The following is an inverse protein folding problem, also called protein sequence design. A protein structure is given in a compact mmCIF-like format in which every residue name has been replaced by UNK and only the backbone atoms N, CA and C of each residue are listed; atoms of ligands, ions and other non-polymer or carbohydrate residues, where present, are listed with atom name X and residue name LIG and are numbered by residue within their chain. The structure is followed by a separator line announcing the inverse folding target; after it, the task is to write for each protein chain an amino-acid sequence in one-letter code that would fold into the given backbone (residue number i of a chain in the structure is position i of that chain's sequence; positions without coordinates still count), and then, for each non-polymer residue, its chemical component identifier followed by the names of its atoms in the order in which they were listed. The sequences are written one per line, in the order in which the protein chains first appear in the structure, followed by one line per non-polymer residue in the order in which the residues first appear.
data_IF_657021769239
#
_entry.id   IF_657021769239
#
_cell.length_a   1.000
_cell.length_b   1.000
_cell.length_c   1.000
_cell.angle_alpha   90.00
_cell.angle_beta   90.00
_cell.angle_gamma   90.00
#
_symmetry.space_group_name_H-M   'P 1'
#
loop_
_entity.id
_entity.type
_entity.pdbx_description
1 polymer ?
#
# COMPACT_ATOMS: atom_id res chain seq x y z
N UNK A 1 9.65 23.60 -17.78
CA UNK A 1 10.88 23.24 -17.44
C UNK A 1 11.04 21.73 -17.11
N UNK A 2 10.21 21.54 -16.24
CA UNK A 2 9.74 19.78 -15.25
C UNK A 2 9.34 18.90 -16.76
N UNK A 3 8.42 19.60 -17.19
CA UNK A 3 7.69 18.82 -18.56
C UNK A 3 8.69 17.90 -19.50
N UNK A 4 8.97 19.53 -19.80
CA UNK A 4 10.29 19.16 -20.93
C UNK A 4 11.43 18.42 -20.77
N UNK A 5 12.04 18.48 -18.90
CA UNK A 5 12.66 17.60 -18.91
C UNK A 5 12.70 16.22 -19.12
N UNK A 6 11.06 15.83 -18.09
CA UNK A 6 10.83 14.16 -18.35
C UNK A 6 10.15 14.22 -19.92
N UNK A 7 9.91 14.83 -21.08
CA UNK A 7 9.70 14.32 -21.93
C UNK A 7 11.34 14.02 -23.00
N UNK A 8 11.99 14.51 -22.19
CA UNK A 8 13.62 14.28 -22.76
C UNK A 8 14.66 13.36 -22.32
N UNK A 9 14.00 12.97 -20.84
CA UNK A 9 14.96 12.35 -20.23
C UNK A 9 14.25 11.60 -19.15
N UNK A 10 13.24 11.33 -19.27
CA UNK A 10 12.10 10.66 -18.57
C UNK A 10 11.69 8.92 -18.82
N UNK A 11 11.86 7.87 -18.18
CA UNK A 11 11.22 6.90 -18.41
C UNK A 11 10.06 6.08 -19.53
N UNK A 12 9.15 7.33 -19.01
CA UNK A 12 7.91 7.37 -19.78
C UNK A 12 6.65 7.28 -18.54
N UNK A 13 7.05 6.63 -17.40
CA UNK A 13 6.67 6.77 -16.03
C UNK A 13 5.83 8.19 -15.13
N UNK A 14 4.51 8.31 -15.09
CA UNK A 14 3.58 8.88 -14.66
C UNK A 14 3.24 8.46 -13.04
N UNK A 15 3.22 9.50 -11.98
CA UNK A 15 2.40 8.85 -10.90
C UNK A 15 1.12 10.17 -10.93
N UNK A 16 -0.24 9.51 -10.77
CA UNK A 16 -0.94 10.29 -10.08
C UNK A 16 -0.70 10.81 -8.56
N UNK A 17 -0.40 12.29 -8.43
CA UNK A 17 -0.69 12.59 -6.76
C UNK A 17 -1.73 12.73 -5.92
N UNK A 18 -1.60 13.04 -4.90
CA UNK A 18 -2.97 13.78 -4.14
C UNK A 18 -3.55 12.56 -3.07
N UNK A 19 -2.54 10.90 -3.13
CA UNK A 19 -3.16 10.08 -1.91
C UNK A 19 -3.93 9.45 -2.21
N UNK A 20 -4.77 10.20 -3.15
CA UNK A 20 -6.29 9.14 -3.30
C UNK A 20 -6.79 9.38 -4.51
N UNK A 21 -6.31 9.18 -5.94
CA UNK A 21 -7.22 9.34 -7.22
C UNK A 21 -8.48 8.41 -7.37
N UNK A 22 -8.41 7.83 -6.68
CA UNK A 22 -9.85 6.82 -6.45
C UNK A 22 -11.18 7.37 -6.27
N UNK A 23 -10.57 8.58 -4.98
CA UNK A 23 -12.11 9.70 -5.10
C UNK A 23 -12.78 9.71 -6.17
N UNK A 24 -11.68 10.74 -7.32
CA UNK A 24 -13.03 10.45 -8.28
C UNK A 24 -13.43 8.71 -8.93
N UNK A 25 -14.75 9.30 -9.50
CA UNK A 25 -15.55 8.23 -10.13
C UNK A 25 -14.77 7.22 -11.11
N UNK A 26 -15.20 6.06 -11.62
CA UNK A 26 -14.06 5.55 -11.70
C UNK A 26 -14.11 5.95 -13.84
N UNK A 27 -15.95 6.64 -14.32
CA UNK A 27 -15.72 7.30 -15.53
C UNK A 27 -14.41 8.41 -16.01
N UNK A 28 -14.72 9.40 -14.88
CA UNK A 28 -14.11 10.66 -14.41
C UNK A 28 -12.58 10.49 -14.30
N UNK A 29 -11.67 9.03 -13.92
CA UNK A 29 -10.60 8.72 -13.76
C UNK A 29 -10.12 8.04 -14.90
N UNK A 30 -11.02 7.51 -15.59
CA UNK A 30 -10.86 6.93 -17.19
C UNK A 30 -10.36 8.43 -18.36
N UNK A 31 -11.24 8.93 -18.33
CA UNK A 31 -11.38 10.31 -18.95
C UNK A 31 -9.88 10.95 -18.57
N UNK A 32 -9.54 11.24 -17.41
CA UNK A 32 -7.98 11.77 -17.42
C UNK A 32 -6.98 10.89 -17.69
N UNK A 33 -7.27 9.61 -17.85
CA UNK A 33 -6.00 8.61 -18.21
C UNK A 33 -5.72 8.52 -19.84
N UNK A 34 -7.51 8.61 -20.42
CA UNK A 34 -7.38 8.54 -21.89
C UNK A 34 -6.69 9.91 -22.38
N UNK A 35 -6.59 11.16 -21.70
CA UNK A 35 -6.56 12.45 -21.90
C UNK A 35 -4.86 12.47 -21.70
N UNK A 36 -4.15 12.05 -21.00
CA UNK A 36 -2.68 11.94 -20.67
C UNK A 36 -2.34 10.85 -21.32
N UNK A 37 -2.94 9.87 -21.92
CA UNK A 37 -1.97 8.60 -23.06
C UNK A 37 -2.09 9.36 -24.62
N UNK A 38 -3.19 10.52 -24.85
CA UNK A 38 -3.15 11.51 -26.26
C UNK A 38 -2.07 12.58 -25.88
N UNK A 39 -2.21 13.02 -24.99
CA UNK A 39 -1.38 14.18 -24.82
C UNK A 39 -0.35 14.20 -24.95
N UNK A 40 0.10 12.61 -23.93
CA UNK A 40 1.66 12.43 -24.08
C UNK A 40 1.92 10.58 -24.87
N UNK A 41 2.02 10.72 -25.96
CA UNK A 41 1.64 9.17 -26.56
C UNK A 41 3.61 8.61 -25.86
N UNK A 42 3.99 8.88 -25.17
CA UNK A 42 5.44 8.42 -24.83
C UNK A 42 5.30 7.78 -23.09
N UNK A 43 3.84 8.17 -23.03
CA UNK A 43 3.32 7.38 -21.38
C UNK A 43 3.44 5.63 -21.60
N UNK A 44 4.62 5.02 -20.83
CA UNK A 44 4.37 4.17 -20.71
C UNK A 44 3.61 3.02 -19.51
N UNK A 45 3.73 3.89 -18.49
CA UNK A 45 3.34 3.68 -17.01
C UNK A 45 2.81 4.73 -16.47
N UNK A 46 1.51 4.20 -15.81
CA UNK A 46 0.44 5.16 -15.14
C UNK A 46 0.18 4.50 -13.87
N UNK A 47 0.85 5.21 -12.70
CA UNK A 47 0.72 4.41 -11.28
C UNK A 47 -0.09 6.00 -10.59
N UNK A 48 -0.95 5.24 -9.57
CA UNK A 48 -1.48 6.22 -8.40
C UNK A 48 -1.75 5.48 -7.02
N UNK A 49 -2.11 6.38 -6.27
CA UNK A 49 -2.66 6.09 -4.86
C UNK A 49 -3.69 6.12 -4.52
N UNK A 50 -4.54 4.94 -4.08
CA UNK A 50 -5.50 4.38 -3.77
C UNK A 50 -6.19 4.08 -2.30
N UNK A 51 -6.90 4.83 -1.83
CA UNK A 51 -7.05 4.48 -0.11
C UNK A 51 -8.19 3.02 -0.03
N UNK A 52 -8.18 2.25 0.83
CA UNK A 52 -8.82 0.56 0.77
C UNK A 52 -10.46 1.63 0.79
N UNK A 53 -11.17 1.93 1.53
CA UNK A 53 -12.00 2.50 1.33
C UNK A 53 -12.91 2.75 0.27
N UNK A 54 -12.07 3.41 -0.31
CA UNK A 54 -12.48 4.28 -2.04
C UNK A 54 -12.38 2.76 -3.17
N UNK A 55 -10.95 1.85 -2.52
CA UNK A 55 -11.19 0.75 -3.64
C UNK A 55 -11.94 -0.46 -3.45
N UNK A 56 -12.66 -0.51 -2.43
CA UNK A 56 -13.25 -1.77 -1.51
C UNK A 56 -14.83 -1.16 -2.50
N UNK A 57 -15.24 -0.26 -2.62
CA UNK A 57 -16.59 0.41 -3.74
C UNK A 57 -16.29 0.47 -5.35
N UNK A 58 -15.47 -0.19 -5.55
CA UNK A 58 -14.86 0.46 -7.12
C UNK A 58 -15.08 -1.35 -7.59
N UNK A 59 -15.94 -1.84 -8.45
CA UNK A 59 -15.62 -3.00 -8.73
C UNK A 59 -14.73 -3.38 -9.57
N UNK A 60 -14.57 -5.13 -9.70
CA UNK A 60 -13.38 -5.34 -10.73
C UNK A 60 -13.45 -5.34 -12.03
N UNK A 61 -14.62 -5.31 -12.52
CA UNK A 61 -14.95 -4.44 -13.63
C UNK A 61 -15.07 -2.86 -13.90
N UNK A 62 -15.11 -2.22 -13.28
CA UNK A 62 -14.78 -0.91 -13.45
C UNK A 62 -13.24 -1.00 -13.07
N UNK A 63 -12.62 -1.56 -12.59
CA UNK A 63 -10.90 -1.78 -12.42
C UNK A 63 -10.33 -1.95 -13.94
N UNK A 64 -11.21 -3.57 -14.54
CA UNK A 64 -10.43 -3.06 -15.98
C UNK A 64 -10.72 -2.50 -16.84
N UNK A 65 -12.00 -1.14 -16.77
CA UNK A 65 -11.79 -0.46 -17.43
C UNK A 65 -10.95 0.22 -17.18
N UNK A 66 -10.27 1.12 -15.72
CA UNK A 66 -9.53 1.71 -15.63
C UNK A 66 -8.03 0.95 -16.04
N UNK A 67 -7.75 0.09 -16.25
CA UNK A 67 -6.82 -0.67 -16.58
C UNK A 67 -6.31 -0.61 -18.10
N UNK A 68 -7.33 -1.09 -19.32
CA UNK A 68 -7.88 -0.39 -20.13
C UNK A 68 -7.48 1.28 -20.99
N UNK A 69 -8.09 1.64 -20.15
CA UNK A 69 -7.76 3.59 -19.91
C UNK A 69 -6.15 3.71 -19.67
N UNK A 70 -5.69 2.99 -19.25
CA UNK A 70 -4.06 2.84 -18.83
C UNK A 70 -3.18 3.12 -17.52
N UNK A 71 -4.07 2.50 -16.41
CA UNK A 71 -3.95 2.91 -15.09
C UNK A 71 -2.88 1.55 -15.08
N UNK A 72 -1.91 1.17 -14.35
CA UNK A 72 -0.90 0.17 -14.70
C UNK A 72 -1.14 -0.27 -12.90
N UNK A 73 -0.68 0.96 -11.89
CA UNK A 73 -0.37 0.62 -10.90
C UNK A 73 -1.34 0.99 -10.07
N UNK A 74 -2.00 0.56 -8.83
CA UNK A 74 -2.20 1.58 -7.64
C UNK A 74 -1.23 0.82 -6.73
N UNK A 75 -1.18 1.89 -5.36
CA UNK A 75 -0.49 1.82 -4.32
C UNK A 75 -1.69 2.55 -3.15
N UNK A 76 -1.67 1.55 -2.31
CA UNK A 76 -2.59 1.28 -0.93
C UNK A 76 -1.72 1.20 0.39
N UNK A 77 -2.18 2.67 1.36
CA UNK A 77 -1.50 2.59 2.71
C UNK A 77 -2.19 1.51 3.54
N UNK A 78 -1.98 0.53 3.25
CA UNK A 78 -2.92 -0.82 4.57
C UNK A 78 -2.50 -0.45 6.13
N UNK A 79 -0.96 -0.18 5.65
CA UNK A 79 -0.14 -0.23 7.24
C UNK A 79 -0.52 -1.21 8.19
N UNK A 80 -1.36 -2.09 8.53
CA UNK A 80 -1.82 -2.85 9.10
C UNK A 80 -2.93 -4.25 8.42
N UNK A 81 -2.86 -5.06 8.80
CA UNK A 81 -3.95 -5.84 8.41
C UNK A 81 -4.72 -6.35 9.89
N UNK A 82 -4.51 -5.94 10.98
CA UNK A 82 -5.18 -5.96 12.19
C UNK A 82 -6.54 -5.34 12.63
N UNK A 83 -7.69 -5.49 12.76
CA UNK A 83 -8.53 -4.36 12.89
C UNK A 83 -8.26 -3.43 14.73
N UNK A 84 -7.42 -4.26 15.33
CA UNK A 84 -6.84 -3.39 16.59
C UNK A 84 -6.41 -2.42 16.69
N UNK A 85 -5.23 -3.16 15.23
CA UNK A 85 -4.24 -2.15 15.11
C UNK A 85 -4.71 -1.12 14.06
N UNK A 86 -5.74 -1.06 13.06
CA UNK A 86 -6.01 -0.27 11.97
C UNK A 86 -7.27 0.48 13.27
N UNK A 87 -7.80 0.52 13.91
CA UNK A 87 -8.94 1.10 14.84
C UNK A 87 -7.94 2.25 15.95
N UNK A 88 -6.52 2.04 16.11
CA UNK A 88 -6.07 2.66 17.11
C UNK A 88 -5.02 3.50 16.24
N UNK A 89 -5.12 3.11 14.98
CA UNK A 89 -4.17 4.16 14.51
C UNK A 89 -5.09 5.24 12.87
N UNK A 90 -6.79 4.97 14.20
CA UNK A 90 -7.97 5.45 13.43
C UNK A 90 -7.94 5.52 11.61
N UNK A 91 -7.52 3.89 11.47
CA UNK A 91 -7.41 4.39 9.75
C UNK A 91 -8.95 4.28 8.78
N UNK A 92 -9.42 4.39 9.91
CA UNK A 92 -11.13 4.54 8.90
C UNK A 92 -11.19 2.96 7.86
N UNK A 93 -10.60 2.23 8.22
CA UNK A 93 -11.14 0.68 7.58
C UNK A 93 -10.98 -0.73 8.56
N UNK A 94 -11.69 -1.49 7.92
CA UNK A 94 -11.40 -2.76 8.59
C UNK A 94 -10.49 -3.85 8.09
N UNK A 95 -10.25 -4.90 8.13
CA UNK A 95 -9.19 -6.00 7.79
C UNK A 95 -10.36 -6.62 6.37
N UNK A 96 -11.08 -6.55 6.56
CA UNK A 96 -12.46 -7.21 5.50
C UNK A 96 -12.56 -6.42 4.24
N UNK A 97 -12.41 -4.57 4.57
CA UNK A 97 -12.36 -3.90 3.34
C UNK A 97 -11.10 -3.81 2.34
N UNK A 98 -9.53 -3.82 3.29
CA UNK A 98 -8.39 -4.43 2.77
C UNK A 98 -8.44 -5.42 1.67
N UNK A 99 -9.08 -6.05 2.20
CA UNK A 99 -8.96 -7.80 1.40
C UNK A 99 -10.09 -7.56 0.31
N UNK A 100 -10.97 -7.03 0.54
CA UNK A 100 -12.20 -6.59 -0.59
C UNK A 100 -11.32 -5.54 -1.56
N UNK A 101 -11.05 -4.58 -1.23
CA UNK A 101 -9.93 -3.78 -2.29
C UNK A 101 -9.23 -4.40 -2.44
N UNK A 102 -8.38 -5.48 -2.15
CA UNK A 102 -6.99 -5.80 -2.70
C UNK A 102 -7.59 -6.59 -3.82
N UNK A 103 -8.91 -7.83 -3.34
CA UNK A 103 -9.17 -8.54 -4.00
C UNK A 103 -9.80 -7.79 -5.46
N UNK A 104 -10.51 -7.00 -5.94
CA UNK A 104 -10.98 -6.06 -6.48
C UNK A 104 -10.17 -5.61 -7.62
N UNK A 105 -8.77 -4.93 -7.24
CA UNK A 105 -7.86 -4.26 -7.52
C UNK A 105 -7.16 -5.51 -8.43
N UNK A 106 -7.07 -6.71 -7.73
CA UNK A 106 -6.65 -7.54 -8.63
C UNK A 106 -7.10 -8.13 -9.44
N UNK A 107 -8.60 -8.32 -9.59
CA UNK A 107 -9.08 -8.98 -10.50
C UNK A 107 -9.36 -8.07 -11.60
N UNK A 108 -9.59 -6.47 -11.68
CA UNK A 108 -9.23 -5.95 -12.71
C UNK A 108 -7.96 -5.64 -13.33
N UNK A 109 -7.19 -6.64 -13.07
CA UNK A 109 -5.81 -7.02 -13.63
C UNK A 109 -4.83 -5.34 -13.63
N UNK A 110 -5.03 -4.82 -12.86
CA UNK A 110 -4.06 -3.82 -12.06
C UNK A 110 -2.84 -4.47 -10.65
N UNK A 111 -1.90 -3.77 -11.43
CA UNK A 111 -0.92 -4.16 -10.62
C UNK A 111 -0.99 -3.68 -9.03
N UNK A 112 -1.04 -4.31 -7.80
CA UNK A 112 -1.59 -3.80 -6.14
C UNK A 112 0.15 -4.01 -5.36
N UNK A 113 -0.15 -2.63 -5.16
CA UNK A 113 1.42 -2.30 -3.85
C UNK A 113 0.55 -2.06 -2.52
N UNK A 114 0.88 -2.75 -1.90
CA UNK A 114 0.17 -2.66 -0.70
C UNK A 114 1.50 -1.50 0.79
N UNK A 115 1.28 -0.64 1.66
CA UNK A 115 2.33 -0.66 2.62
C UNK A 115 2.09 -1.48 3.87
N UNK A 116 2.95 -2.13 4.21
CA UNK A 116 3.01 -2.48 5.83
C UNK A 116 4.00 -1.25 6.29
N UNK A 117 3.35 -1.00 8.03
CA UNK A 117 4.08 -0.39 8.63
C UNK A 117 4.27 -1.05 9.84
N UNK A 118 5.61 -1.41 9.87
CA UNK A 118 6.44 -2.41 10.77
C UNK A 118 6.26 -1.33 12.35
N UNK A 119 5.62 -1.77 13.18
CA UNK A 119 5.73 -1.16 14.96
C UNK A 119 4.58 -0.19 15.41
N UNK A 120 3.66 -0.24 13.79
CA UNK A 120 2.39 0.85 14.06
C UNK A 120 1.41 -0.06 15.03
N UNK A 121 1.42 -0.75 15.75
CA UNK A 121 0.64 -1.31 17.17
C UNK A 121 1.17 -1.33 18.29
N UNK A 122 2.50 -0.73 18.27
CA UNK A 122 3.03 -0.46 19.60
C UNK A 122 3.74 -1.51 19.96
N UNK A 123 4.10 -1.89 21.09
CA UNK A 123 4.84 -2.85 21.56
C UNK A 123 3.75 -3.89 21.53
N UNK A 124 2.54 -3.88 22.46
CA UNK A 124 1.22 -4.64 22.76
C UNK A 124 0.53 -5.44 21.90
N UNK A 125 0.27 -4.97 20.38
CA UNK A 125 0.10 -5.71 19.03
C UNK A 125 0.99 -5.86 18.22
N UNK A 126 1.96 -6.03 18.42
CA UNK A 126 3.46 -6.45 17.51
C UNK A 126 3.04 -8.20 16.74
N UNK A 127 2.31 -8.76 17.34
CA UNK A 127 2.02 -10.13 17.02
C UNK A 127 0.92 -10.09 16.59
N UNK A 128 -0.42 -8.88 16.68
CA UNK A 128 -1.11 -9.04 15.96
C UNK A 128 -1.33 -8.15 14.87
N UNK A 129 -0.68 -7.19 14.86
CA UNK A 129 0.58 -6.75 13.47
C UNK A 129 0.55 -7.40 12.76
N UNK A 130 1.37 -7.96 12.94
CA UNK A 130 2.26 -8.77 11.89
C UNK A 130 0.88 -9.80 11.18
N UNK A 131 0.45 -10.63 12.50
CA UNK A 131 -0.49 -11.73 11.77
C UNK A 131 -1.63 -11.13 11.12
N UNK A 132 -2.39 -10.19 11.27
CA UNK A 132 -3.46 -9.82 10.68
C UNK A 132 -2.90 -9.04 9.38
N UNK A 133 -1.45 -8.50 9.34
CA UNK A 133 -0.81 -8.00 7.62
C UNK A 133 -0.66 -9.36 7.00
N UNK A 134 -0.03 -10.68 7.73
CA UNK A 134 -0.38 -11.94 6.69
C UNK A 134 -1.47 -12.82 6.34
N UNK A 135 -2.43 -12.86 7.22
CA UNK A 135 -3.68 -12.86 7.11
C UNK A 135 -4.78 -12.30 5.59
N UNK A 136 -4.03 -10.41 5.58
CA UNK A 136 -4.43 -10.09 4.38
C UNK A 136 -3.59 -10.49 3.38
N UNK A 137 -2.57 -10.73 3.44
CA UNK A 137 -2.23 -10.63 2.09
C UNK A 137 -1.57 -11.85 1.47
N UNK A 138 -2.04 -13.06 2.32
CA UNK A 138 -2.27 -14.59 1.95
C UNK A 138 -3.75 -14.37 0.49
N UNK A 139 -5.00 -13.64 1.68
CA UNK A 139 -5.79 -13.49 0.76
C UNK A 139 -5.82 -12.55 -0.40
N UNK A 140 -5.10 -11.85 -0.52
CA UNK A 140 -5.04 -10.70 -1.71
C UNK A 140 -4.10 -11.36 -2.41
N UNK A 141 -2.84 -12.05 -2.29
CA UNK A 141 -1.74 -11.89 -2.90
C UNK A 141 -1.45 -10.65 -3.90
N UNK A 142 -1.13 -9.43 -3.35
CA UNK A 142 -0.66 -8.31 -3.97
C UNK A 142 0.65 -8.48 -4.32
N UNK A 143 1.01 -7.10 -5.71
CA UNK A 143 2.44 -7.57 -6.38
C UNK A 143 3.95 -7.54 -5.73
N UNK A 144 3.32 -6.52 -4.63
CA UNK A 144 4.00 -6.15 -3.97
C UNK A 144 3.88 -5.95 -2.53
N UNK A 145 4.53 -5.85 -1.24
CA UNK A 145 4.25 -5.99 -0.27
C UNK A 145 5.57 -4.51 -0.08
N UNK A 146 5.44 -3.15 0.45
CA UNK A 146 6.43 -1.93 0.75
C UNK A 146 6.24 -1.90 1.89
N UNK A 147 7.42 -2.10 2.74
CA UNK A 147 8.02 -1.99 4.34
C UNK A 147 7.83 -0.61 4.60
N UNK A 148 7.63 0.41 5.55
CA UNK A 148 7.35 1.88 5.68
C UNK A 148 7.40 1.50 7.15
N UNK A 149 8.49 1.89 7.85
CA UNK A 149 8.88 1.56 9.83
C UNK A 149 7.62 2.69 10.17
N UNK A 150 7.12 2.45 11.33
CA UNK A 150 6.48 3.64 11.86
C UNK A 150 7.01 4.65 12.20
N UNK A 151 6.95 5.83 12.47
CA UNK A 151 7.55 7.05 12.98
C UNK A 151 6.63 7.68 13.79
N UNK A 152 6.58 7.78 15.04
CA UNK A 152 5.41 8.45 15.49
C UNK A 152 5.60 9.62 15.35
N UNK A 153 4.78 10.87 15.11
CA UNK A 153 5.35 12.57 14.76
C UNK A 153 4.56 13.48 15.94
N UNK A 154 5.54 14.24 16.57
CA UNK A 154 4.40 15.19 17.01
C UNK A 154 3.54 15.63 16.63
N UNK A 155 2.32 16.61 17.31
CA UNK A 155 0.76 16.17 17.06
C UNK A 155 -0.21 15.51 16.18
N UNK A 156 0.19 14.03 16.17
CA UNK A 156 -0.89 12.75 15.93
C UNK A 156 -1.33 12.30 17.60
N UNK A 157 -2.77 12.12 17.45
CA UNK A 157 -3.02 11.06 18.83
C UNK A 157 -2.07 10.16 19.87
N UNK A 158 -1.50 9.24 18.37
CA UNK A 158 -0.28 8.22 18.88
C UNK A 158 0.75 9.22 19.56
N UNK A 159 0.74 10.04 19.45
CA UNK A 159 2.10 10.99 19.57
C UNK A 159 1.72 11.13 21.50
N UNK A 160 0.76 11.74 21.96
CA UNK A 160 0.07 11.98 22.93
C UNK A 160 -0.46 10.73 23.64
N UNK A 161 -0.68 9.67 23.07
CA UNK A 161 -0.71 8.44 23.92
C UNK A 161 0.47 7.71 24.62
N UNK A 162 1.88 8.18 23.30
CA UNK A 162 3.13 7.96 24.03
C UNK A 162 3.73 8.67 24.96
N UNK A 163 3.39 9.74 25.30
CA UNK A 163 3.79 10.58 25.99
C UNK A 163 2.62 10.65 27.37
N UNK A 164 1.78 9.70 27.28
CA UNK A 164 1.45 9.69 28.46
C UNK A 164 1.20 8.44 28.72
N UNK A 165 2.08 7.25 28.30
CA UNK A 165 2.41 6.12 28.31
C UNK A 165 1.59 5.06 28.99
N UNK A 166 0.57 5.61 27.46
CA UNK A 166 -0.86 4.25 27.10
C UNK A 166 0.09 3.61 25.67
N UNK A 167 1.18 4.31 24.65
CA UNK A 167 1.28 3.34 23.71
C UNK A 167 2.51 3.28 23.77
N UNK A 168 3.53 2.16 23.86
CA UNK A 168 5.00 1.72 23.82
C UNK A 168 5.28 1.44 22.73
N UNK A 169 6.63 2.51 22.07
CA UNK A 169 6.97 1.81 21.22
C UNK A 169 7.54 0.36 20.98
N UNK A 170 7.32 0.07 19.90
CA UNK A 170 8.40 -0.93 19.62
C UNK A 170 9.83 -0.84 18.96
N UNK A 171 10.89 -1.50 19.80
CA UNK A 171 12.20 -2.01 19.74
C UNK A 171 12.19 -2.18 18.48
N UNK A 172 13.69 -1.73 17.55
CA UNK A 172 14.20 -2.56 16.57
C UNK A 172 14.01 -3.84 16.39
N UNK A 173 14.48 -4.37 17.08
CA UNK A 173 14.04 -5.77 17.27
C UNK A 173 12.98 -6.69 17.17
N UNK A 174 11.33 -5.67 17.38
CA UNK A 174 10.55 -5.71 17.86
C UNK A 174 9.72 -5.90 16.16
N UNK A 175 10.78 -4.94 15.75
CA UNK A 175 9.57 -4.01 13.96
C UNK A 175 10.43 -5.48 13.19
N UNK A 176 11.65 -5.98 13.17
CA UNK A 176 12.83 -7.06 12.73
C UNK A 176 11.60 -8.49 12.38
N UNK A 177 10.61 -8.83 14.11
CA UNK A 177 10.11 -10.04 14.13
C UNK A 177 8.99 -9.90 13.40
N UNK A 178 8.25 -8.54 13.54
CA UNK A 178 7.06 -8.64 13.01
C UNK A 178 7.74 -8.37 11.20
N UNK A 179 8.28 -8.22 10.42
CA UNK A 179 8.66 -8.37 9.10
C UNK A 179 9.15 -9.77 9.07
N UNK A 180 9.96 -10.61 10.30
CA UNK A 180 10.03 -11.89 9.84
C UNK A 180 8.66 -12.80 9.82
N UNK A 181 7.94 -12.65 10.80
CA UNK A 181 6.77 -13.12 10.91
C UNK A 181 5.80 -13.25 9.71
N UNK A 182 5.81 -12.03 8.96
CA UNK A 182 5.05 -11.98 7.25
C UNK A 182 6.07 -13.20 6.64
N UNK A 183 7.10 -12.99 6.51
CA UNK A 183 7.67 -13.75 5.17
C UNK A 183 7.47 -15.61 5.92
N UNK A 184 7.63 -15.55 7.33
CA UNK A 184 7.36 -16.87 7.68
C UNK A 184 5.83 -17.53 7.91
N UNK A 185 4.94 -16.67 7.54
CA UNK A 185 3.25 -16.98 7.56
C UNK A 185 3.25 -16.29 5.71
N UNK A 186 3.86 -16.45 5.08
CA UNK A 186 3.50 -16.29 3.69
C UNK A 186 3.14 -17.59 2.96
N UNK A 187 1.99 -17.92 2.62
CA UNK A 187 1.47 -19.03 2.30
C UNK A 187 0.23 -18.64 0.94
N UNK A 188 1.26 -19.75 -0.12
CA UNK A 188 0.48 -19.63 -1.61
C UNK A 188 0.72 -18.37 -2.59
N UNK A 189 1.67 -17.32 -2.03
CA UNK A 189 1.17 -16.15 -2.90
C UNK A 189 2.72 -15.76 -3.34
N UNK A 190 2.92 -14.87 -4.33
CA UNK A 190 3.57 -14.46 -5.48
C UNK A 190 4.18 -13.28 -5.00
N UNK A 191 4.24 -12.76 -3.84
CA UNK A 191 4.46 -11.66 -3.42
C UNK A 191 5.74 -11.26 -3.37
N UNK A 192 6.50 -10.22 -4.24
CA UNK A 192 7.72 -9.17 -3.74
C UNK A 192 7.54 -8.13 -3.08
N UNK A 193 8.48 -8.51 -1.37
CA UNK A 193 8.50 -7.87 -0.57
C UNK A 193 9.53 -6.57 -0.75
N UNK A 194 9.52 -5.70 -0.26
CA UNK A 194 10.33 -4.51 -0.78
C UNK A 194 10.95 -3.56 0.51
N UNK A 195 11.57 -3.17 0.64
CA UNK A 195 12.29 -2.38 1.49
C UNK A 195 13.41 -1.43 1.20
N UNK A 196 12.72 -0.05 0.92
CA UNK A 196 13.29 0.66 -0.04
C UNK A 196 12.98 2.38 0.33
N UNK A 197 12.72 2.52 1.51
CA UNK A 197 12.51 3.61 2.15
C UNK A 197 13.41 3.99 3.21
N UNK A 198 13.97 5.03 3.19
CA UNK A 198 14.88 6.22 3.77
C UNK A 198 14.92 6.14 5.31
N UNK A 199 13.25 5.79 5.77
CA UNK A 199 13.55 5.65 7.06
C UNK A 199 12.85 4.34 8.04
N UNK A 200 13.29 3.29 6.58
CA UNK A 200 13.27 1.61 7.50
C UNK A 200 14.63 1.62 7.77
N UNK A 201 14.87 0.52 8.68
CA UNK A 201 15.69 0.12 9.55
C UNK A 201 16.52 -1.34 8.63
N UNK A 202 15.98 -1.70 7.69
CA UNK A 202 16.55 -2.30 6.55
C UNK A 202 16.16 -1.77 5.41
N UNK A 203 17.15 -0.82 4.84
CA UNK A 203 16.46 -0.22 3.53
C UNK A 203 17.15 -1.09 2.28
N UNK A 204 17.71 -2.33 1.94
CA UNK A 204 18.24 -3.22 1.26
C UNK A 204 17.92 -4.67 1.11
N UNK A 205 16.77 -4.57 1.89
CA UNK A 205 15.80 -6.24 1.75
C UNK A 205 14.39 -5.90 0.83
N UNK A 206 14.68 -7.06 -0.21
CA UNK A 206 14.22 -7.22 -1.26
C UNK A 206 13.92 -8.48 -1.43
N UNK A 207 12.79 -9.15 -2.10
CA UNK A 207 12.95 -10.67 -2.31
C UNK A 207 11.28 -11.14 -2.76
N UNK A 208 11.61 -12.20 -3.33
CA UNK A 208 9.90 -12.58 -3.25
C UNK A 208 9.29 -13.54 -1.98
N UNK A 209 8.13 -13.71 -1.80
CA UNK A 209 7.22 -14.11 -0.98
C UNK A 209 7.22 -15.58 -1.27
N UNK A 210 7.81 -16.06 -2.73
CA UNK A 210 6.91 -17.55 -3.29
C UNK A 210 7.11 -18.42 -2.17
N UNK A 211 6.45 -19.30 -2.17
CA UNK A 211 6.86 -20.23 -1.39
C UNK A 211 6.10 -21.52 -2.19
N UNK A 212 7.54 -22.32 -2.63
CA UNK A 212 7.05 -23.60 -3.26
C UNK A 212 6.17 -25.00 -2.46
#
# INVERSE_FOLDING_TARGET
YMVANWLINGDGSVFLQDGNTTALSSGRLSDVLIYLKQAFPQITRITSYGRAQNLAKVSPEEFAELKAAGLDRIHSGFESGSDEVLKLINKGVTAAEEITAGKNVKAGGIEFSVYFMPGVGGRALTEENARGMSDVINEINPDFIRIRTAAIKPQTGLYEDYLNGDFILCSEDDKVREIRSIIERAEGIETRLVSDHITNLLQTVEGSLKTD
#
